data_IF_926615220285
#
_entry.id   IF_926615220285
#
_cell.length_a   1.000
_cell.length_b   1.000
_cell.length_c   1.000
_cell.angle_alpha   90.00
_cell.angle_beta   90.00
_cell.angle_gamma   90.00
#
_symmetry.space_group_name_H-M   'P 1'
#
loop_
_entity.id
_entity.type
_entity.pdbx_description
1 polymer ?
#
# COMPACT_ATOMS: atom_id res chain seq x y z
N UNK A 1 10.80 -31.57 25.65
CA UNK A 1 12.09 -31.14 24.61
C UNK A 1 11.47 -30.22 23.31
N UNK A 2 12.13 -29.31 23.05
CA UNK A 2 11.50 -28.28 22.01
C UNK A 2 12.07 -29.08 20.69
N UNK A 3 11.02 -29.05 19.86
CA UNK A 3 10.54 -30.15 19.04
C UNK A 3 11.40 -28.59 17.78
N UNK A 4 12.52 -28.78 17.47
CA UNK A 4 12.81 -27.92 16.01
C UNK A 4 12.33 -28.15 14.82
N UNK A 5 12.31 -29.22 14.57
CA UNK A 5 11.33 -29.51 13.08
C UNK A 5 10.23 -28.58 12.79
N UNK A 6 9.46 -28.24 13.67
CA UNK A 6 8.38 -27.36 13.55
C UNK A 6 8.78 -26.08 12.93
N UNK A 7 9.73 -25.57 13.06
CA UNK A 7 10.51 -24.57 12.12
C UNK A 7 10.83 -24.49 10.97
N UNK A 8 11.20 -25.52 10.72
CA UNK A 8 11.43 -26.30 9.42
C UNK A 8 10.44 -27.22 8.33
N UNK A 9 8.96 -27.03 8.84
CA UNK A 9 8.10 -27.84 8.66
C UNK A 9 7.28 -26.39 7.74
N UNK A 10 6.74 -27.11 6.87
CA UNK A 10 5.39 -25.93 5.75
C UNK A 10 3.59 -25.91 6.83
N UNK A 11 3.85 -25.08 8.24
CA UNK A 11 2.80 -25.04 8.59
C UNK A 11 1.13 -25.15 7.99
N UNK A 12 1.23 -24.83 6.54
CA UNK A 12 -0.19 -25.32 5.89
C UNK A 12 0.24 -26.45 5.11
N UNK A 13 1.04 -27.25 5.47
CA UNK A 13 1.04 -28.08 4.78
C UNK A 13 -0.07 -29.65 5.21
N UNK A 14 -0.44 -30.46 3.99
CA UNK A 14 -1.36 -31.58 4.51
C UNK A 14 -1.24 -32.30 5.72
N UNK A 15 -1.30 -31.91 7.33
CA UNK A 15 -1.73 -33.00 7.53
C UNK A 15 -3.24 -32.29 8.14
N UNK A 16 -4.16 -31.05 8.32
CA UNK A 16 -5.21 -30.33 8.43
C UNK A 16 -5.07 -29.37 7.31
N UNK A 17 -5.83 -29.61 6.57
CA UNK A 17 -5.89 -28.75 4.82
C UNK A 17 -6.67 -27.45 5.96
N UNK A 18 -6.29 -26.41 5.32
CA UNK A 18 -7.14 -25.10 5.74
C UNK A 18 -8.24 -25.00 4.56
N UNK A 19 -9.59 -24.95 4.68
CA UNK A 19 -10.58 -25.23 4.05
C UNK A 19 -10.28 -24.10 2.81
N UNK A 20 -10.41 -24.40 1.81
CA UNK A 20 -10.40 -23.21 0.00
C UNK A 20 -11.03 -21.77 0.60
N UNK A 21 -12.30 -21.90 1.20
CA UNK A 21 -12.84 -20.68 1.92
C UNK A 21 -11.84 -19.65 3.03
N UNK A 22 -11.61 -20.65 3.46
CA UNK A 22 -10.42 -20.05 5.05
C UNK A 22 -9.24 -19.95 4.26
N UNK A 23 -8.46 -20.51 3.60
CA UNK A 23 -7.82 -20.19 2.97
C UNK A 23 -7.54 -18.88 1.83
N UNK A 24 -8.45 -18.73 1.17
CA UNK A 24 -9.18 -17.64 0.97
C UNK A 24 -9.07 -15.87 1.65
N UNK A 25 -10.19 -16.39 2.06
CA UNK A 25 -9.88 -15.14 3.12
C UNK A 25 -8.93 -14.58 4.29
N UNK A 26 -8.12 -15.58 4.75
CA UNK A 26 -7.28 -15.69 5.48
C UNK A 26 -5.81 -15.12 4.33
N UNK A 27 -5.62 -15.36 3.02
CA UNK A 27 -4.98 -14.53 2.03
C UNK A 27 -5.31 -13.19 1.88
N UNK A 28 -6.47 -12.83 1.69
CA UNK A 28 -6.85 -11.96 1.41
C UNK A 28 -6.73 -10.63 2.90
N UNK A 29 -6.71 -11.41 4.47
CA UNK A 29 -6.60 -10.56 4.92
C UNK A 29 -5.01 -10.57 5.46
N UNK A 30 -4.29 -11.26 4.63
CA UNK A 30 -3.11 -11.17 4.81
C UNK A 30 -2.23 -10.42 3.91
N UNK A 31 -2.91 -10.07 2.66
CA UNK A 31 -2.48 -9.10 1.80
C UNK A 31 -2.94 -7.77 2.52
N UNK A 32 -4.12 -7.47 2.76
CA UNK A 32 -4.76 -6.22 3.42
C UNK A 32 -3.67 -5.72 4.53
N UNK A 33 -3.16 -6.35 5.19
CA UNK A 33 -2.38 -6.00 6.22
C UNK A 33 -0.91 -5.62 5.94
N UNK A 34 -0.25 -6.66 5.13
CA UNK A 34 0.67 -5.91 3.95
C UNK A 34 0.60 -4.66 3.70
N UNK A 35 -0.46 -4.80 3.22
CA UNK A 35 -0.69 -3.10 2.03
C UNK A 35 -0.99 -2.41 2.94
N UNK A 36 -1.85 -2.05 4.35
CA UNK A 36 -1.69 -1.61 4.87
C UNK A 36 -1.03 -0.99 5.57
N UNK A 37 0.63 -1.83 5.72
CA UNK A 37 1.66 -1.34 6.75
C UNK A 37 2.44 -1.46 5.17
N UNK A 38 2.68 -1.09 4.43
CA UNK A 38 3.55 -1.18 3.36
C UNK A 38 4.33 0.33 3.14
N UNK A 39 4.64 0.71 4.66
CA UNK A 39 5.09 2.32 4.82
C UNK A 39 6.56 2.33 3.79
N UNK A 40 6.99 3.29 2.84
CA UNK A 40 8.14 3.23 2.06
C UNK A 40 8.20 2.03 1.29
N UNK A 41 7.24 1.71 0.67
CA UNK A 41 7.30 -0.13 0.21
C UNK A 41 8.49 -1.52 0.47
N UNK A 42 8.50 -1.12 2.25
CA UNK A 42 9.10 -2.39 2.60
C UNK A 42 8.36 -3.79 2.26
N UNK A 43 7.17 -3.63 2.08
CA UNK A 43 6.25 -4.96 1.52
C UNK A 43 6.33 -5.63 0.06
N UNK A 44 6.20 -4.82 -0.85
CA UNK A 44 6.00 -4.88 -1.89
C UNK A 44 6.87 -6.13 -2.86
N UNK A 45 7.40 -6.61 -2.43
CA UNK A 45 7.71 -7.21 -3.22
C UNK A 45 7.05 -9.44 -2.26
N UNK A 46 7.00 -9.05 -1.29
CA UNK A 46 5.85 -10.07 -0.47
C UNK A 46 4.24 -9.96 -0.86
N UNK A 47 4.14 -8.61 -1.39
CA UNK A 47 2.29 -8.44 -1.31
C UNK A 47 2.64 -8.68 -3.14
N UNK A 48 3.86 -8.54 -4.14
CA UNK A 48 3.54 -9.03 -5.07
C UNK A 48 3.36 -10.56 -5.07
N UNK A 49 4.22 -11.29 -4.91
CA UNK A 49 4.59 -12.53 -5.18
C UNK A 49 3.14 -13.08 -4.43
N UNK A 50 2.77 -12.91 -3.18
CA UNK A 50 1.29 -13.08 -2.38
C UNK A 50 0.17 -13.37 -3.43
N UNK A 51 0.19 -12.18 -4.18
CA UNK A 51 -0.98 -11.42 -4.85
C UNK A 51 -0.97 -12.37 -6.21
N UNK A 52 0.34 -12.73 -6.53
CA UNK A 52 0.22 -13.75 -7.82
C UNK A 52 -0.19 -15.96 -7.33
N UNK A 53 0.17 -15.77 -6.45
CA UNK A 53 0.12 -17.01 -5.40
C UNK A 53 -1.52 -17.23 -5.39
N UNK A 54 -2.08 -16.24 -4.94
CA UNK A 54 -3.82 -15.84 -4.77
C UNK A 54 -4.50 -16.31 -6.04
N UNK A 55 -3.83 -15.75 -7.26
CA UNK A 55 -4.31 -15.07 -8.30
C UNK A 55 -4.64 -16.26 -9.57
N UNK A 56 -3.27 -17.24 -9.02
CA UNK A 56 -2.69 -18.42 -9.54
C UNK A 56 -3.92 -19.66 -8.69
N UNK A 57 -4.19 -19.34 -7.77
CA UNK A 57 -5.14 -20.45 -6.91
C UNK A 57 -6.36 -19.95 -7.01
N UNK A 58 -7.06 -18.86 -6.51
CA UNK A 58 -8.24 -18.46 -6.80
C UNK A 58 -8.93 -17.65 -7.77
N UNK A 59 -8.12 -17.11 -8.59
CA UNK A 59 -8.36 -15.79 -10.06
C UNK A 59 -8.37 -14.48 -9.13
N UNK A 60 -9.30 -13.79 -9.56
CA UNK A 60 -9.43 -12.66 -8.98
C UNK A 60 -9.65 -12.29 -7.91
N UNK A 61 -9.30 -11.29 -7.53
CA UNK A 61 -9.59 -10.53 -6.19
C UNK A 61 -10.63 -9.51 -6.14
N UNK A 62 -11.92 -10.07 -5.86
CA UNK A 62 -13.21 -9.50 -5.97
C UNK A 62 -12.79 -7.88 -5.28
N UNK A 63 -12.45 -7.81 -4.41
CA UNK A 63 -12.45 -6.68 -3.26
C UNK A 63 -11.34 -5.69 -4.83
N UNK A 64 -12.33 -4.75 -5.66
CA UNK A 64 -11.72 -3.90 -6.35
C UNK A 64 -10.68 -2.57 -5.26
N UNK A 65 -10.52 -2.47 -4.43
CA UNK A 65 -9.52 -1.75 -3.57
C UNK A 65 -8.52 -2.56 -3.36
N UNK A 66 -8.26 -3.72 -2.71
CA UNK A 66 -7.18 -4.70 -2.36
C UNK A 66 -6.69 -5.08 -3.68
N UNK A 67 -7.47 -5.29 -4.83
CA UNK A 67 -6.53 -5.40 -6.16
C UNK A 67 -6.09 -3.92 -7.07
N UNK A 68 -6.70 -2.70 -6.94
CA UNK A 68 -5.96 -1.57 -6.80
C UNK A 68 -4.42 -1.03 -6.42
N UNK A 69 -4.90 -1.43 -4.97
CA UNK A 69 -3.55 -1.13 -4.20
C UNK A 69 -2.34 -2.23 -4.50
N UNK A 70 -2.86 -3.66 -4.51
CA UNK A 70 -1.44 -4.51 -5.45
C UNK A 70 -1.74 -4.36 -7.01
N UNK A 71 -1.99 -3.61 -7.62
CA UNK A 71 -1.37 -3.16 -9.26
C UNK A 71 -1.25 -1.93 -8.60
N UNK A 72 -0.94 -0.81 -7.69
CA UNK A 72 0.34 0.21 -7.21
C UNK A 72 1.63 0.11 -6.91
N UNK A 73 1.52 -1.50 -5.59
CA UNK A 73 2.59 -2.32 -5.32
C UNK A 73 3.32 -2.75 -6.58
N UNK A 74 2.56 -3.70 -7.42
CA UNK A 74 3.28 -4.37 -9.06
C UNK A 74 3.62 -3.12 -9.68
N UNK A 75 3.28 -1.63 -9.70
CA UNK A 75 3.69 -0.83 -10.82
C UNK A 75 5.10 -0.47 -9.87
N UNK A 76 5.28 -0.41 -8.66
CA UNK A 76 6.17 -0.01 -7.92
C UNK A 76 7.37 -0.77 -7.77
N UNK A 77 6.80 -2.24 -8.11
CA UNK A 77 7.82 -3.43 -7.86
C UNK A 77 8.83 -3.12 -9.19
N UNK A 78 7.93 -2.82 -10.49
CA UNK A 78 8.56 -3.04 -11.74
C UNK A 78 9.53 -1.90 -11.75
N UNK A 79 9.10 -0.76 -11.31
CA UNK A 79 9.80 0.49 -11.11
C UNK A 79 11.09 0.36 -10.56
N UNK A 80 11.03 -0.37 -8.88
CA UNK A 80 12.53 -0.60 -8.15
C UNK A 80 12.90 -1.31 -8.35
N UNK A 81 12.62 -3.07 -9.35
CA UNK A 81 13.03 -3.91 -9.50
C UNK A 81 14.24 -3.27 -10.85
N UNK A 82 13.90 -2.38 -11.95
CA UNK A 82 14.44 -1.99 -12.69
C UNK A 82 15.68 -0.91 -11.79
N UNK A 83 15.23 -0.46 -11.35
CA UNK A 83 15.92 0.28 -10.72
C UNK A 83 17.24 -0.44 -9.97
N UNK A 84 16.50 -1.19 -9.05
CA UNK A 84 17.89 -2.03 -8.27
C UNK A 84 18.74 -2.70 -9.17
N UNK A 85 18.19 -3.52 -10.71
CA UNK A 85 18.87 -3.86 -11.92
C UNK A 85 20.46 -2.89 -12.12
N UNK A 86 19.28 -1.50 -11.82
CA UNK A 86 20.96 -0.51 -12.64
C UNK A 86 21.60 -0.43 -11.89
N UNK A 87 21.43 -0.07 -10.16
CA UNK A 87 22.21 0.05 -9.37
C UNK A 87 23.38 -1.48 -8.61
N UNK A 88 22.80 -2.34 -9.21
CA UNK A 88 23.30 -3.83 -8.93
C UNK A 88 24.59 -3.65 -10.76
N UNK A 89 23.99 -3.42 -11.23
CA UNK A 89 24.78 -3.17 -12.98
C UNK A 89 26.45 -1.87 -12.25
N UNK A 90 25.63 -0.93 -11.70
CA UNK A 90 27.08 -0.44 -10.96
C UNK A 90 27.39 -0.18 -10.27
N UNK A 91 27.34 -1.13 -9.11
CA UNK A 91 27.65 -1.69 -7.83
C UNK A 91 28.99 -2.89 -8.61
N UNK A 92 28.46 -3.77 -9.56
CA UNK A 92 29.55 -4.52 -9.73
C UNK A 92 30.08 -3.83 -11.22
N UNK A 93 29.80 -3.14 -11.71
CA UNK A 93 31.11 -2.65 -12.98
C UNK A 93 31.89 -2.61 -12.66
N UNK A 94 32.75 -1.82 -11.71
CA UNK A 94 33.98 -1.77 -11.12
C UNK A 94 34.95 -3.33 -10.99
N UNK A 95 34.07 -3.89 -10.67
CA UNK A 95 34.62 -5.45 -10.72
C UNK A 95 34.66 -6.32 -11.62
N UNK A 96 33.36 -5.98 -12.48
CA UNK A 96 33.45 -6.30 -14.18
C UNK A 96 34.53 -5.83 -14.95
N UNK A 97 34.75 -4.74 -14.73
CA UNK A 97 36.03 -3.72 -15.50
C UNK A 97 37.59 -4.10 -14.95
N UNK A 98 37.42 -4.51 -13.62
CA UNK A 98 38.80 -4.70 -13.30
C UNK A 98 39.18 -6.60 -13.56
N UNK A 99 38.47 -7.07 -14.10
CA UNK A 99 38.39 -8.70 -14.48
C UNK A 99 38.21 -8.73 -15.93
N UNK A 100 37.76 -7.99 -16.59
CA UNK A 100 38.07 -7.60 -17.93
C UNK A 100 37.88 -6.65 -18.30
N UNK A 101 38.85 -6.20 -18.65
CA UNK A 101 39.51 -4.48 -19.28
C UNK A 101 38.54 -4.19 -20.64
N UNK A 102 38.07 -3.35 -20.42
CA UNK A 102 37.19 -2.53 -21.91
C UNK A 102 37.69 -2.87 -23.20
N UNK A 103 38.71 -3.48 -23.19
CA UNK A 103 39.38 -3.62 -24.46
C UNK A 103 39.19 -5.17 -24.93
N UNK A 104 38.39 -6.29 -24.06
CA UNK A 104 38.53 -7.32 -24.15
C UNK A 104 37.50 -7.73 -24.87
N UNK A 105 37.14 -8.88 -25.51
CA UNK A 105 35.74 -9.37 -26.17
C UNK A 105 34.82 -9.67 -24.75
N UNK A 106 35.16 -9.94 -23.46
CA UNK A 106 34.83 -10.64 -22.65
C UNK A 106 34.19 -9.22 -22.40
N UNK A 107 34.69 -7.64 -21.48
CA UNK A 107 33.53 -7.11 -21.84
C UNK A 107 32.62 -6.59 -22.31
N UNK A 108 32.99 -6.66 -23.51
CA UNK A 108 31.51 -6.34 -25.08
C UNK A 108 30.62 -7.61 -24.57
N UNK A 109 30.87 -8.65 -24.02
CA UNK A 109 29.43 -9.73 -23.97
C UNK A 109 29.05 -9.15 -22.64
N UNK A 110 29.26 -8.22 -21.68
CA UNK A 110 28.75 -7.27 -20.66
C UNK A 110 27.85 -6.22 -20.80
N UNK A 111 28.72 -5.47 -21.99
CA UNK A 111 28.37 -4.17 -22.08
C UNK A 111 28.64 -3.78 -23.50
N UNK A 112 27.96 -4.16 -24.84
CA UNK A 112 27.86 -4.49 -25.78
C UNK A 112 27.98 -3.15 -26.29
N UNK A 113 26.99 -1.80 -25.78
CA UNK A 113 26.74 -0.54 -25.93
C UNK A 113 27.74 -0.02 -25.04
N UNK A 114 28.14 -0.31 -24.61
CA UNK A 114 29.00 0.92 -22.83
C UNK A 114 27.86 0.35 -22.08
N UNK A 115 28.11 0.84 -20.74
CA UNK A 115 27.88 0.79 -19.25
C UNK A 115 26.31 1.66 -19.76
N UNK A 116 26.40 2.82 -20.40
CA UNK A 116 25.28 4.10 -20.26
C UNK A 116 23.87 2.80 -21.09
N UNK A 117 24.03 2.76 -22.11
CA UNK A 117 22.93 1.26 -22.22
C UNK A 117 21.89 1.08 -20.82
N UNK A 118 22.62 0.51 -19.77
CA UNK A 118 21.58 0.31 -18.78
C UNK A 118 20.86 1.25 -17.87
N UNK A 119 22.07 2.66 -18.02
CA UNK A 119 21.44 4.03 -17.19
C UNK A 119 20.19 4.67 -18.15
N UNK A 120 19.61 3.88 -19.32
CA UNK A 120 18.82 4.73 -19.89
C UNK A 120 17.68 3.94 -20.51
N UNK A 121 17.90 2.63 -19.72
CA UNK A 121 16.91 1.33 -20.46
C UNK A 121 15.57 1.47 -20.17
N UNK A 122 14.90 1.42 -21.28
CA UNK A 122 13.63 1.71 -21.47
C UNK A 122 12.73 0.06 -21.04
N UNK A 123 11.83 0.64 -20.53
CA UNK A 123 11.04 -0.74 -19.91
C UNK A 123 10.92 -2.26 -20.78
N UNK A 124 10.85 -1.79 -22.10
CA UNK A 124 10.25 -2.89 -22.96
C UNK A 124 11.62 -3.54 -23.30
N UNK A 125 13.05 -3.08 -23.06
CA UNK A 125 14.05 -3.38 -23.35
C UNK A 125 14.79 -4.23 -22.20
N UNK A 126 14.11 -4.19 -21.12
CA UNK A 126 14.91 -4.27 -19.56
C UNK A 126 15.32 -5.88 -19.83
N UNK A 127 14.73 -6.75 -20.06
CA UNK A 127 14.45 -7.78 -20.32
C UNK A 127 15.55 -8.99 -20.85
N UNK A 128 15.71 -8.36 -21.80
CA UNK A 128 16.86 -8.42 -23.05
C UNK A 128 18.04 -7.85 -22.24
N UNK A 129 18.12 -6.78 -21.64
CA UNK A 129 19.30 -6.56 -21.17
C UNK A 129 19.72 -7.11 -19.85
N UNK A 130 18.73 -7.60 -18.82
CA UNK A 130 18.83 -9.02 -17.76
C UNK A 130 19.54 -10.09 -18.14
N UNK A 131 18.58 -10.86 -19.58
CA UNK A 131 19.22 -11.83 -20.23
C UNK A 131 21.18 -11.64 -20.69
N UNK A 132 21.25 -10.57 -21.27
CA UNK A 132 22.47 -10.25 -21.47
C UNK A 132 23.47 -10.33 -20.63
N UNK A 133 23.31 -9.83 -19.22
CA UNK A 133 24.16 -9.50 -18.15
C UNK A 133 24.05 -10.79 -17.32
N UNK A 134 23.14 -11.53 -17.39
CA UNK A 134 23.20 -12.85 -16.35
C UNK A 134 23.59 -14.26 -17.58
N UNK A 135 23.87 -13.95 -18.77
CA UNK A 135 24.51 -14.67 -20.00
C UNK A 135 25.53 -14.60 -19.62
N UNK A 136 26.32 -13.18 -19.46
CA UNK A 136 27.49 -13.33 -19.56
C UNK A 136 28.68 -13.59 -18.28
N UNK A 137 27.24 -13.21 -16.82
CA UNK A 137 28.06 -13.40 -15.33
C UNK A 137 28.14 -15.27 -15.39
N UNK A 138 27.11 -15.98 -15.79
CA UNK A 138 27.17 -17.57 -16.04
C UNK A 138 27.70 -17.83 -16.71
N UNK A 139 28.45 -17.20 -17.57
CA UNK A 139 29.95 -17.68 -18.58
C UNK A 139 31.15 -17.58 -18.05
N UNK A 140 31.02 -16.68 -17.21
CA UNK A 140 32.60 -16.23 -16.48
C UNK A 140 31.93 -16.15 -14.92
N UNK A 141 31.22 -17.30 -14.69
CA UNK A 141 30.97 -17.25 -13.14
C UNK A 141 32.32 -17.86 -12.16
N UNK A 142 33.27 -18.08 -12.70
CA UNK A 142 34.48 -18.10 -11.58
C UNK A 142 35.21 -17.04 -11.62
N UNK A 143 34.98 -15.93 -12.25
CA UNK A 143 36.03 -14.88 -11.87
C UNK A 143 34.68 -13.91 -11.06
N UNK A 144 33.45 -13.66 -11.91
CA UNK A 144 32.18 -13.01 -11.32
C UNK A 144 31.70 -13.39 -10.45
N UNK A 145 31.51 -15.00 -9.71
CA UNK A 145 31.28 -15.70 -8.36
C UNK A 145 29.52 -16.06 -8.87
N UNK A 146 29.21 -17.05 -8.19
CA UNK A 146 27.81 -17.50 -8.05
C UNK A 146 26.77 -16.48 -7.49
N UNK A 147 26.97 -16.25 -6.27
CA UNK A 147 26.14 -14.89 -5.47
C UNK A 147 26.10 -13.82 -6.44
N UNK A 148 26.46 -13.24 -7.32
CA UNK A 148 26.29 -12.27 -8.21
C UNK A 148 25.11 -12.55 -9.43
N UNK A 149 25.58 -13.60 -9.97
CA UNK A 149 24.37 -14.54 -11.07
C UNK A 149 23.51 -15.17 -9.96
N UNK A 150 23.22 -15.17 -9.33
CA UNK A 150 21.82 -15.04 -8.18
C UNK A 150 21.14 -13.93 -8.13
N UNK A 151 22.16 -13.01 -7.58
CA UNK A 151 21.19 -11.83 -7.48
C UNK A 151 20.69 -10.91 -8.49
N UNK A 152 21.30 -11.04 -9.86
CA UNK A 152 20.79 -11.17 -11.10
C UNK A 152 19.87 -11.60 -11.44
N UNK A 153 19.33 -12.84 -11.45
CA UNK A 153 18.51 -13.82 -11.47
C UNK A 153 17.60 -13.77 -10.63
N UNK A 154 17.52 -13.14 -9.33
CA UNK A 154 16.25 -12.82 -8.37
C UNK A 154 16.12 -11.36 -9.24
N UNK A 155 16.95 -10.35 -9.15
CA UNK A 155 16.29 -9.10 -9.96
C UNK A 155 15.69 -9.65 -11.20
N UNK A 156 15.80 -10.11 -11.90
CA UNK A 156 15.07 -11.08 -13.62
C UNK A 156 13.88 -11.24 -13.01
N UNK A 157 14.15 -12.15 -12.43
CA UNK A 157 12.64 -12.94 -11.81
C UNK A 157 11.73 -11.50 -11.28
N UNK A 158 12.02 -10.99 -10.62
CA UNK A 158 11.15 -10.25 -9.71
C UNK A 158 10.52 -9.24 -11.08
N UNK A 159 10.99 -8.98 -11.68
CA UNK A 159 10.59 -7.87 -13.03
C UNK A 159 10.15 -8.42 -13.85
N UNK A 160 10.59 -9.74 -14.32
CA UNK A 160 9.82 -10.66 -15.09
C UNK A 160 8.27 -10.84 -14.76
N UNK A 161 7.86 -11.59 -13.78
CA UNK A 161 6.54 -11.71 -12.86
C UNK A 161 6.02 -10.68 -12.83
N UNK A 162 6.09 -9.11 -12.35
CA UNK A 162 5.55 -7.76 -12.67
C UNK A 162 5.65 -7.97 -13.95
N UNK A 163 6.49 -7.90 -14.97
CA UNK A 163 5.64 -7.49 -16.69
C UNK A 163 4.84 -8.46 -17.32
N UNK A 164 4.77 -9.94 -17.02
CA UNK A 164 3.74 -10.95 -17.18
C UNK A 164 2.80 -10.55 -16.88
N UNK A 165 2.50 -9.99 -15.99
CA UNK A 165 1.22 -9.90 -15.12
C UNK A 165 0.53 -8.57 -15.85
N UNK A 166 0.79 -7.52 -15.78
CA UNK A 166 0.79 -6.24 -16.93
C UNK A 166 0.13 -6.64 -18.25
N UNK A 167 0.52 -7.95 -18.68
CA UNK A 167 0.28 -8.26 -20.32
C UNK A 167 -0.92 -9.04 -20.20
N UNK A 168 -1.04 -9.86 -19.09
CA UNK A 168 -2.20 -10.92 -18.85
C UNK A 168 -3.28 -10.76 -18.43
N UNK A 169 -3.65 -9.02 -18.74
CA UNK A 169 -5.00 -8.68 -17.99
C UNK A 169 -5.76 -9.11 -19.37
N UNK A 170 -5.60 -9.41 -20.24
CA UNK A 170 -6.29 -9.86 -21.66
C UNK A 170 -6.91 -11.39 -22.19
N UNK A 171 -6.61 -12.15 -21.45
CA UNK A 171 -6.28 -13.65 -21.44
C UNK A 171 -7.09 -14.73 -20.39
N UNK A 172 -8.08 -15.24 -20.68
CA UNK A 172 -8.99 -16.10 -19.28
C UNK A 172 -8.84 -17.64 -20.23
N UNK A 173 -8.90 -18.77 -19.09
CA UNK A 173 -9.26 -19.82 -18.61
C UNK A 173 -8.43 -20.58 -19.83
N UNK A 174 -8.23 -21.79 -19.19
CA UNK A 174 -8.31 -22.99 -19.09
C UNK A 174 -7.14 -24.23 -18.84
N UNK A 175 -7.10 -25.19 -17.23
CA UNK A 175 -6.60 -26.03 -16.81
C UNK A 175 -6.55 -26.56 -15.52
N UNK A 176 -7.78 -27.03 -15.12
CA UNK A 176 -8.59 -27.22 -13.90
C UNK A 176 -8.08 -29.04 -14.06
N UNK A 177 -6.82 -29.53 -12.98
CA UNK A 177 -7.16 -29.99 -11.91
C UNK A 177 -5.45 -30.49 -11.04
N UNK A 178 -4.79 -30.74 -12.29
CA UNK A 178 -3.52 -30.54 -11.46
C UNK A 178 -2.42 -29.66 -11.44
N UNK A 179 -3.16 -28.73 -11.52
CA UNK A 179 -2.64 -27.27 -11.07
C UNK A 179 -3.03 -26.83 -10.29
N UNK A 180 -4.56 -27.07 -9.80
CA UNK A 180 -4.91 -26.75 -8.87
C UNK A 180 -4.08 -27.28 -7.15
N UNK A 181 -3.41 -28.32 -7.50
CA UNK A 181 -2.81 -28.44 -5.90
C UNK A 181 -1.39 -28.20 -6.68
N UNK A 182 -0.61 -28.14 -7.22
CA UNK A 182 0.53 -27.00 -7.62
C UNK A 182 0.45 -25.89 -7.30
N UNK A 183 -0.66 -25.16 -7.64
CA UNK A 183 -0.99 -23.67 -7.50
C UNK A 183 -1.78 -23.47 -5.58
N UNK A 184 -1.71 -24.45 -5.14
CA UNK A 184 -2.36 -24.17 -3.51
C UNK A 184 -0.82 -24.23 -2.97
N UNK A 185 -0.12 -25.58 -3.29
CA UNK A 185 1.03 -25.33 -2.75
C UNK A 185 1.86 -24.60 -2.92
N UNK A 186 2.29 -23.33 -3.88
CA UNK A 186 2.73 -22.18 -4.25
C UNK A 186 2.08 -21.31 -3.24
N UNK A 187 0.81 -21.28 -3.58
CA UNK A 187 0.24 -20.37 -2.41
C UNK A 187 0.61 -20.44 -0.85
N UNK A 188 0.50 -21.68 -0.45
CA UNK A 188 0.62 -22.36 1.07
C UNK A 188 2.16 -22.38 1.15
N UNK A 189 3.08 -22.30 0.22
CA UNK A 189 4.41 -21.73 0.19
C UNK A 189 5.20 -20.55 0.77
N UNK A 190 4.15 -19.84 -0.38
CA UNK A 190 4.39 -18.66 -0.11
C UNK A 190 3.85 -17.59 1.21
N UNK A 191 2.72 -18.25 1.64
CA UNK A 191 2.52 -17.95 3.28
C UNK A 191 3.64 -17.89 4.39
N UNK A 192 3.95 -19.29 3.97
CA UNK A 192 4.80 -20.01 5.04
C UNK A 192 6.01 -18.75 4.59
N UNK A 193 6.61 -18.54 3.82
CA UNK A 193 7.78 -18.00 3.54
C UNK A 193 7.34 -16.58 3.91
N UNK A 194 6.82 -15.97 3.83
CA UNK A 194 5.51 -14.45 4.47
C UNK A 194 6.14 -14.26 6.17
N UNK A 195 5.84 -15.81 6.50
CA UNK A 195 4.84 -15.84 8.00
C UNK A 195 7.11 -15.79 8.54
N UNK A 196 7.86 -16.41 7.75
CA UNK A 196 9.40 -16.61 8.46
C UNK A 196 9.60 -15.47 8.25
N UNK A 197 9.58 -14.66 6.84
CA UNK A 197 9.95 -12.90 7.27
C UNK A 197 9.78 -12.03 7.81
N UNK A 198 8.37 -11.90 8.70
CA UNK A 198 7.55 -10.98 9.69
C UNK A 198 7.76 -11.64 10.71
N UNK A 199 8.42 -13.03 11.16
CA UNK A 199 9.15 -13.08 12.16
C UNK A 199 10.50 -13.06 12.74
N UNK A 200 10.85 -13.60 11.46
CA UNK A 200 12.47 -12.17 11.29
C UNK A 200 12.56 -10.85 12.48
N UNK A 201 11.70 -10.20 11.35
CA UNK A 201 11.92 -8.87 11.33
C UNK A 201 10.98 -8.18 12.59
N UNK A 202 9.90 -9.02 13.40
CA UNK A 202 9.45 -8.64 14.54
C UNK A 202 9.78 -9.62 15.67
N UNK A 203 11.23 -10.37 15.50
CA UNK A 203 11.75 -11.00 16.27
C UNK A 203 11.65 -9.98 18.06
N UNK A 204 11.38 -10.83 18.80
CA UNK A 204 11.20 -10.02 20.05
C UNK A 204 9.72 -9.00 20.64
N UNK A 205 8.58 -8.57 19.28
CA UNK A 205 7.69 -8.14 19.51
C UNK A 205 7.10 -8.68 18.74
N UNK A 206 6.01 -9.97 19.46
CA UNK A 206 5.34 -10.84 19.06
C UNK A 206 3.85 -10.14 18.35
N UNK A 207 3.12 -9.18 19.07
CA UNK A 207 2.06 -8.40 18.99
C UNK A 207 1.83 -8.12 17.30
N UNK A 208 3.28 -7.32 17.61
CA UNK A 208 3.66 -6.52 16.37
C UNK A 208 3.59 -7.43 15.08
N UNK A 209 4.35 -8.71 15.05
CA UNK A 209 4.66 -9.26 13.81
C UNK A 209 3.17 -10.30 14.23
N UNK A 210 2.06 -10.38 14.89
CA UNK A 210 0.54 -10.75 14.57
C UNK A 210 -0.08 -9.69 14.09
N UNK A 211 -0.07 -9.07 13.95
CA UNK A 211 -0.92 -7.93 13.14
C UNK A 211 -1.22 -8.46 11.83
N UNK A 212 -0.43 -8.80 11.22
CA UNK A 212 -0.31 -9.62 9.81
C UNK A 212 -0.78 -11.41 9.67
N UNK A 213 -0.81 -11.49 10.83
CA UNK A 213 -1.52 -13.49 10.65
C UNK A 213 -2.94 -13.08 11.49
N UNK A 214 -4.37 -13.32 10.45
CA UNK A 214 -5.57 -14.02 11.16
C UNK A 214 -5.54 -15.73 11.59
N UNK A 215 -5.31 -15.80 12.68
CA UNK A 215 -5.34 -17.25 12.73
C UNK A 215 -6.61 -17.48 12.88
N UNK A 216 -7.69 -17.09 12.95
CA UNK A 216 -8.84 -17.60 13.29
C UNK A 216 -9.25 -18.57 12.29
N UNK A 217 -8.62 -18.30 10.71
CA UNK A 217 -9.04 -18.90 9.42
C UNK A 217 -7.97 -20.18 9.41
N UNK A 218 -7.39 -20.40 10.34
CA UNK A 218 -6.08 -21.35 10.32
C UNK A 218 -7.16 -22.70 11.32
N UNK A 219 -7.62 -22.79 12.24
CA UNK A 219 -8.61 -24.04 12.62
C UNK A 219 -8.09 -24.66 13.48
N UNK A 220 -6.92 -24.08 13.96
CA UNK A 220 -6.17 -24.59 15.26
C UNK A 220 -6.82 -24.06 16.30
N UNK A 221 -7.64 -24.05 16.87
CA UNK A 221 -8.14 -23.37 17.96
C UNK A 221 -8.12 -24.47 18.98
N UNK A 222 -6.30 -24.55 19.57
CA UNK A 222 -6.54 -25.47 20.73
C UNK A 222 -7.75 -24.67 22.12
N UNK A 223 -8.59 -25.46 22.34
CA UNK A 223 -9.20 -24.92 23.59
C UNK A 223 -9.16 -23.43 24.19
N UNK A 224 -9.69 -22.83 23.87
CA UNK A 224 -10.59 -21.43 24.73
C UNK A 224 -11.41 -20.87 24.18
N UNK A 225 -12.33 -21.21 25.28
CA UNK A 225 -13.90 -19.87 25.24
C UNK A 225 -14.31 -20.03 23.43
N UNK A 226 -15.28 -20.72 23.85
CA UNK A 226 -16.28 -20.59 22.09
C UNK A 226 -17.16 -19.19 22.41
N UNK A 227 -16.54 -18.45 22.40
CA UNK A 227 -17.22 -16.75 21.72
C UNK A 227 -17.53 -16.81 20.30
N UNK A 228 -18.63 -16.42 19.83
CA UNK A 228 -18.85 -16.58 18.14
C UNK A 228 -18.30 -15.09 18.14
N UNK A 229 -17.76 -15.15 16.91
CA UNK A 229 -16.30 -14.02 16.88
C UNK A 229 -17.43 -12.67 16.81
N UNK A 230 -16.50 -11.51 17.66
CA UNK A 230 -16.99 -10.23 16.79
C UNK A 230 -17.32 -10.38 15.66
N UNK A 231 -18.23 -9.81 15.17
CA UNK A 231 -17.71 -9.27 13.71
C UNK A 231 -16.39 -8.71 13.02
N UNK A 232 -16.20 -9.30 11.99
CA UNK A 232 -15.16 -8.81 11.43
C UNK A 232 -15.12 -7.12 11.71
N UNK A 233 -14.10 -6.79 12.52
CA UNK A 233 -13.81 -4.79 12.49
C UNK A 233 -13.91 -4.66 11.21
N UNK A 234 -14.46 -3.87 10.63
CA UNK A 234 -14.31 -3.44 8.93
C UNK A 234 -13.69 -2.43 9.14
N UNK A 235 -12.88 -2.14 7.89
CA UNK A 235 -11.76 -1.06 7.90
C UNK A 235 -12.10 -0.05 8.47
N UNK A 236 -11.96 0.63 9.49
CA UNK A 236 -12.52 2.19 9.64
C UNK A 236 -11.87 3.16 9.65
N UNK A 237 -12.09 3.45 8.14
CA UNK A 237 -12.15 5.12 7.58
C UNK A 237 -11.39 5.95 9.16
N UNK A 238 -10.60 6.52 9.03
CA UNK A 238 -9.99 7.84 9.37
C UNK A 238 -9.16 8.85 9.54
N UNK A 239 -9.50 10.04 9.66
CA UNK A 239 -9.22 11.41 8.95
C UNK A 239 -8.15 11.05 10.68
N UNK A 240 -6.97 11.97 10.36
CA UNK A 240 -6.16 12.38 11.46
C UNK A 240 -5.44 14.35 11.01
N UNK A 241 -6.17 14.95 12.00
CA UNK A 241 -5.60 16.41 11.54
C UNK A 241 -4.79 16.49 12.63
N UNK A 242 -3.44 17.47 12.13
CA UNK A 242 -2.71 18.10 13.12
C UNK A 242 -2.72 19.43 13.24
N UNK A 243 -3.10 20.03 14.47
CA UNK A 243 -3.62 21.53 14.10
C UNK A 243 -2.51 22.22 15.26
N UNK A 244 -2.11 23.05 14.69
CA UNK A 244 -0.76 24.46 15.50
C UNK A 244 -1.68 25.43 16.37
N UNK A 245 -2.65 25.19 17.51
CA UNK A 245 -3.26 25.62 18.41
C UNK A 245 -2.50 26.93 19.26
N UNK A 246 -2.15 28.62 18.30
CA UNK A 246 -1.58 29.65 18.94
C UNK A 246 -2.21 30.33 19.79
N UNK A 247 -2.97 29.95 19.85
CA UNK A 247 -4.15 30.91 20.67
C UNK A 247 -5.28 30.43 21.93
N UNK A 248 -5.27 30.48 23.08
CA UNK A 248 -5.83 29.98 23.55
C UNK A 248 -6.96 30.87 23.91
N UNK A 249 -8.07 29.85 24.02
CA UNK A 249 -9.83 30.07 23.51
C UNK A 249 -9.98 31.19 22.45
N UNK A 250 -9.37 30.51 21.41
CA UNK A 250 -9.57 31.25 19.84
C UNK A 250 -10.92 30.36 19.56
N UNK A 251 -11.21 30.60 17.82
CA UNK A 251 -12.27 29.90 17.73
C UNK A 251 -12.48 28.41 17.84
N UNK A 252 -13.69 28.26 18.23
CA UNK A 252 -13.40 26.59 17.61
C UNK A 252 -13.58 26.20 16.74
N UNK A 253 -12.70 24.94 16.96
CA UNK A 253 -12.11 24.18 15.49
C UNK A 253 -13.42 23.32 14.92
N UNK A 254 -13.47 23.58 13.93
CA UNK A 254 -14.83 23.14 13.39
C UNK A 254 -14.73 21.61 12.16
N UNK A 255 -15.00 20.59 12.66
CA UNK A 255 -15.47 19.56 11.50
C UNK A 255 -16.78 19.03 10.94
N UNK A 256 -16.86 19.36 9.63
CA UNK A 256 -17.92 19.37 9.17
C UNK A 256 -18.20 18.63 8.55
N UNK A 257 -19.34 17.60 8.59
CA UNK A 257 -19.46 15.93 7.67
C UNK A 257 -20.56 16.12 7.32
N UNK A 258 -20.56 15.93 5.51
CA UNK A 258 -22.36 15.90 4.85
C UNK A 258 -22.32 14.30 4.27
N UNK A 259 -23.26 13.69 4.37
CA UNK A 259 -23.36 12.83 3.25
C UNK A 259 -25.12 12.34 3.24
N UNK A 260 -24.81 11.41 2.36
CA UNK A 260 -26.32 10.60 2.14
C UNK A 260 -26.81 8.91 2.68
N UNK A 261 -26.24 8.92 3.54
CA UNK A 261 -26.50 7.20 4.08
C UNK A 261 -28.28 7.28 3.73
N UNK A 262 -28.09 5.83 3.83
CA UNK A 262 -29.91 4.85 3.54
C UNK A 262 -30.15 5.32 5.16
N UNK A 263 -31.35 5.26 5.24
CA UNK A 263 -32.17 5.55 6.49
C UNK A 263 -31.79 4.49 8.06
N UNK A 264 -30.67 4.04 7.92
CA UNK A 264 -30.03 3.31 8.97
C UNK A 264 -28.90 4.15 9.54
N UNK A 265 -28.43 4.98 9.02
CA UNK A 265 -27.47 5.94 9.92
C UNK A 265 -25.83 5.15 9.88
N UNK A 266 -25.51 6.02 9.94
CA UNK A 266 -23.53 5.78 10.36
C UNK A 266 -23.20 6.38 11.39
N UNK A 267 -22.43 6.23 12.57
CA UNK A 267 -22.07 6.83 13.63
C UNK A 267 -20.74 7.02 13.00
N UNK A 268 -20.37 8.42 13.33
CA UNK A 268 -18.76 8.82 13.45
C UNK A 268 -18.59 9.39 15.05
N UNK A 269 -17.39 9.52 15.13
CA UNK A 269 -16.55 9.66 16.22
C UNK A 269 -15.73 10.52 16.46
N UNK A 270 -15.40 11.93 16.55
CA UNK A 270 -14.46 12.76 16.83
C UNK A 270 -13.40 12.38 18.02
N UNK A 271 -12.25 12.00 18.43
CA UNK A 271 -11.44 12.22 19.61
C UNK A 271 -10.56 13.34 19.36
N UNK A 272 -10.58 14.22 20.19
CA UNK A 272 -9.66 15.46 20.54
C UNK A 272 -8.57 14.92 21.51
N UNK A 273 -7.37 15.51 21.10
CA UNK A 273 -6.03 15.33 21.93
C UNK A 273 -6.59 15.27 23.57
N UNK A 274 -7.02 15.99 23.93
CA UNK A 274 -7.66 16.12 25.49
C UNK A 274 -8.34 14.65 25.95
N UNK A 275 -8.70 13.74 25.41
CA UNK A 275 -9.68 12.71 25.43
C UNK A 275 -10.85 12.81 25.43
N UNK A 276 -11.24 13.66 25.03
CA UNK A 276 -12.71 14.34 24.93
C UNK A 276 -13.03 13.67 23.64
N UNK A 277 -14.57 13.02 23.23
CA UNK A 277 -14.78 12.16 22.17
C UNK A 277 -15.81 12.55 22.28
N UNK A 278 -16.59 13.25 21.04
CA UNK A 278 -18.03 13.14 20.29
C UNK A 278 -18.44 12.44 19.49
N UNK A 279 -19.79 11.87 19.13
CA UNK A 279 -20.01 10.95 18.74
C UNK A 279 -21.34 11.97 17.69
N UNK A 280 -21.58 11.15 16.58
CA UNK A 280 -22.76 11.71 16.07
C UNK A 280 -23.03 10.42 14.84
N UNK A 281 -24.45 10.61 14.61
CA UNK A 281 -24.81 9.59 13.54
C UNK A 281 -25.27 10.62 12.10
N UNK A 282 -24.48 10.15 11.02
CA UNK A 282 -24.77 10.95 10.26
C UNK A 282 -25.83 9.94 9.31
N UNK A 283 -26.78 10.89 9.26
CA UNK A 283 -28.66 11.33 8.34
C UNK A 283 -28.30 10.59 7.08
N UNK A 284 -29.18 10.49 6.23
CA UNK A 284 -29.77 10.79 4.90
C UNK A 284 -30.14 11.95 4.65
N UNK A 285 -28.78 12.71 3.66
CA UNK A 285 -28.42 14.65 3.83
C UNK A 285 -28.78 14.81 4.90
N UNK A 286 -27.82 14.61 5.86
CA UNK A 286 -27.68 15.01 7.34
C UNK A 286 -26.17 15.55 6.98
N UNK A 287 -25.99 16.78 8.45
CA UNK A 287 -24.76 17.18 7.91
C UNK A 287 -24.41 17.33 9.77
N UNK A 288 -23.41 16.50 10.15
CA UNK A 288 -22.68 16.42 11.37
C UNK A 288 -21.38 17.61 11.43
N UNK A 289 -21.53 18.23 12.74
CA UNK A 289 -20.52 19.59 13.29
C UNK A 289 -20.04 18.92 14.20
N UNK A 290 -19.00 18.66 14.73
CA UNK A 290 -18.14 18.43 15.79
C UNK A 290 -17.47 19.94 15.80
N UNK A 291 -17.29 20.18 17.11
CA UNK A 291 -16.57 21.08 17.61
C UNK A 291 -16.00 21.36 19.04
N UNK A 292 -14.39 21.97 18.85
CA UNK A 292 -14.00 21.83 20.04
C UNK A 292 -12.91 23.52 20.36
N UNK A 293 -13.29 23.70 21.72
CA UNK A 293 -12.11 24.98 21.43
C UNK A 293 -11.16 24.80 22.70
N UNK A 294 -9.93 24.50 22.46
CA UNK A 294 -8.45 24.03 23.24
C UNK A 294 -8.36 25.30 24.30
N UNK A 295 -8.02 24.96 25.41
CA UNK A 295 -7.12 26.03 26.49
C UNK A 295 -6.24 26.11 26.68
N UNK A 296 -5.64 25.17 25.97
CA UNK A 296 -4.02 25.05 25.70
C UNK A 296 -3.66 25.68 24.38
N UNK A 297 -2.37 26.03 24.38
CA UNK A 297 -1.57 25.94 22.91
C UNK A 297 -1.09 25.30 22.62
N UNK A 298 -0.57 24.83 21.23
CA UNK A 298 0.79 23.95 21.14
C UNK A 298 0.29 23.39 19.77
N UNK A 299 0.81 22.11 19.17
CA UNK A 299 0.17 21.13 18.46
C UNK A 299 -0.73 19.94 18.89
N UNK A 300 -2.12 20.09 18.60
CA UNK A 300 -2.89 19.45 19.26
C UNK A 300 -3.33 18.21 17.57
N UNK A 301 -3.66 17.28 18.03
CA UNK A 301 -4.12 16.34 17.31
C UNK A 301 -5.74 15.87 17.29
N UNK A 302 -5.95 15.88 16.06
CA UNK A 302 -7.79 14.87 16.10
C UNK A 302 -7.66 14.08 15.37
N UNK A 303 -8.53 12.83 16.04
CA UNK A 303 -8.54 11.79 15.21
C UNK A 303 -10.14 11.55 14.75
N UNK A 304 -10.67 11.52 13.89
CA UNK A 304 -12.33 11.54 13.07
C UNK A 304 -12.36 9.46 12.56
N UNK A 305 -13.14 8.87 13.00
CA UNK A 305 -12.55 7.87 12.58
C UNK A 305 -14.53 7.31 12.73
N UNK A 306 -14.57 6.53 11.48
CA UNK A 306 -16.30 6.04 11.63
C UNK A 306 -16.68 4.62 12.75
N UNK A 307 -17.33 5.06 13.26
CA UNK A 307 -18.04 4.10 14.63
C UNK A 307 -18.37 2.39 13.39
N UNK A 308 -19.44 2.78 12.41
CA UNK A 308 -19.27 1.78 11.44
C UNK A 308 -18.61 1.51 10.05
N UNK A 309 -18.02 1.11 9.77
CA UNK A 309 -17.02 0.90 8.61
C UNK A 309 -18.20 1.32 7.45
N UNK A 310 -17.39 2.00 6.43
CA UNK A 310 -18.19 2.18 5.31
C UNK A 310 -18.59 3.27 5.26
N UNK A 311 -18.75 3.74 6.21
CA UNK A 311 -19.66 5.49 6.27
C UNK A 311 -19.36 6.29 5.92
N UNK A 312 -17.78 6.40 5.82
CA UNK A 312 -17.47 7.31 4.71
C UNK A 312 -17.21 7.29 3.13
N UNK A 313 -17.02 6.50 2.96
CA UNK A 313 -18.16 6.37 0.99
C UNK A 313 -19.09 6.85 1.07
N UNK A 314 -20.16 7.26 2.28
CA UNK A 314 -21.51 7.94 1.91
C UNK A 314 -21.12 9.29 2.38
N UNK A 315 -19.92 10.00 2.30
CA UNK A 315 -19.47 11.31 2.48
C UNK A 315 -19.54 11.91 1.30
N UNK A 316 -20.51 13.12 0.97
CA UNK A 316 -20.64 13.56 -0.18
C UNK A 316 -20.08 15.54 0.25
N UNK A 317 -19.58 15.35 1.25
CA UNK A 317 -18.57 16.83 2.06
C UNK A 317 -18.04 16.74 2.66
N UNK A 318 -16.68 17.03 3.14
CA UNK A 318 -15.77 17.06 3.93
C UNK A 318 -14.92 19.11 4.20
N UNK A 319 -15.78 19.35 5.37
CA UNK A 319 -14.95 20.48 5.38
C UNK A 319 -14.85 20.86 6.30
N UNK A 320 -13.58 21.68 7.02
CA UNK A 320 -12.63 22.24 8.20
C UNK A 320 -12.34 23.65 8.07
N UNK A 321 -13.56 24.41 8.64
CA UNK A 321 -13.17 25.95 8.74
C UNK A 321 -12.46 25.96 10.08
N UNK A 322 -11.35 27.12 9.22
CA UNK A 322 -10.75 27.67 10.93
C UNK A 322 -10.16 26.53 11.46
N UNK A 323 -9.44 25.37 11.24
CA UNK A 323 -9.04 24.40 12.04
C UNK A 323 -7.53 24.58 12.05
N UNK A 324 -7.13 25.63 11.60
CA UNK A 324 -5.08 25.62 11.88
C UNK A 324 -4.46 24.44 11.29
N UNK A 325 -5.35 23.57 10.47
CA UNK A 325 -3.97 22.34 10.50
C UNK A 325 -3.03 22.71 10.03
N UNK A 326 -1.90 21.75 10.40
CA UNK A 326 -0.85 22.02 9.73
C UNK A 326 -0.68 20.26 9.04
N UNK A 327 -1.46 19.14 9.39
CA UNK A 327 -0.98 18.40 8.66
C UNK A 327 -2.73 17.70 8.61
N UNK A 328 -3.29 17.22 7.17
CA UNK A 328 -4.38 16.07 7.13
C UNK A 328 -4.53 14.88 6.73
N UNK A 329 -4.51 13.96 7.50
CA UNK A 329 -4.60 12.61 6.39
C UNK A 329 -6.11 12.21 6.29
N UNK A 330 -6.41 11.57 5.46
CA UNK A 330 -7.46 11.00 5.39
C UNK A 330 -7.51 9.65 4.46
N UNK A 331 -7.92 8.84 5.55
CA UNK A 331 -7.79 7.05 5.62
C UNK A 331 -8.68 6.46 5.22
N UNK A 332 -9.84 6.90 4.74
CA UNK A 332 -11.20 6.80 4.61
C UNK A 332 -11.47 6.83 2.95
N UNK A 333 -12.65 5.69 2.67
CA UNK A 333 -12.78 6.02 1.19
C UNK A 333 -14.17 7.26 1.25
N UNK A 334 -13.62 8.31 0.43
CA UNK A 334 -14.37 9.05 0.23
C UNK A 334 -14.71 9.11 -1.25
N UNK A 335 -14.81 8.00 -1.81
CA UNK A 335 -15.32 7.61 -3.08
C UNK A 335 -16.52 8.34 -3.54
N UNK A 336 -17.75 9.13 -2.76
CA UNK A 336 -18.92 9.51 -2.87
C UNK A 336 -18.55 11.32 -2.52
N UNK A 337 -17.36 11.71 -1.82
CA UNK A 337 -17.27 13.01 -1.94
C UNK A 337 -17.24 13.71 -3.36
N UNK A 338 -17.44 15.00 -3.27
CA UNK A 338 -17.10 15.75 -4.39
C UNK A 338 -17.07 17.63 -3.73
N UNK A 339 -16.45 17.58 -2.12
CA UNK A 339 -16.65 18.75 -2.02
C UNK A 339 -15.65 18.92 -0.49
N UNK A 340 -14.63 19.11 -0.69
CA UNK A 340 -13.38 19.44 0.15
C UNK A 340 -13.23 20.65 0.45
N UNK A 341 -13.47 21.10 1.71
CA UNK A 341 -13.47 22.88 2.03
C UNK A 341 -12.13 22.96 3.36
N UNK A 342 -11.07 23.01 2.82
CA UNK A 342 -10.37 23.39 4.05
C UNK A 342 -10.00 24.32 4.28
N UNK A 343 -10.50 25.36 4.81
CA UNK A 343 -10.70 27.08 5.41
C UNK A 343 -9.20 27.33 6.39
N UNK A 344 -8.90 28.42 6.38
CA UNK A 344 -8.15 29.11 7.60
C UNK A 344 -6.92 27.69 7.78
N UNK A 345 -6.39 27.08 7.10
CA UNK A 345 -5.12 25.93 7.79
C UNK A 345 -3.69 26.55 7.54
N UNK A 346 -2.92 26.21 7.99
CA UNK A 346 -1.51 26.45 8.33
C UNK A 346 -0.63 25.66 7.57
N UNK A 347 -1.03 24.80 6.71
CA UNK A 347 -0.77 23.66 5.75
C UNK A 347 0.45 23.83 5.14
N UNK A 348 1.62 23.26 5.24
CA UNK A 348 2.82 23.40 4.23
C UNK A 348 2.22 23.22 2.91
N UNK A 349 3.19 23.70 1.86
CA UNK A 349 3.41 23.06 0.48
C UNK A 349 3.69 21.60 0.44
N UNK A 350 4.34 21.07 0.95
CA UNK A 350 4.75 19.60 0.81
C UNK A 350 3.21 19.05 1.25
N UNK A 351 2.54 19.42 2.59
CA UNK A 351 1.24 18.91 2.67
C UNK A 351 0.18 19.46 1.87
N UNK A 352 0.16 20.25 1.00
CA UNK A 352 -0.91 21.21 0.19
C UNK A 352 -0.58 19.76 -0.70
N UNK A 353 0.48 19.61 -1.28
CA UNK A 353 0.61 17.85 -2.30
C UNK A 353 0.58 16.94 -1.91
N UNK A 354 0.29 16.38 -0.91
CA UNK A 354 0.14 15.21 0.15
C UNK A 354 -1.29 15.36 -0.05
N UNK A 355 -2.17 15.93 0.47
CA UNK A 355 -3.45 15.82 0.63
C UNK A 355 -3.87 16.01 -1.02
N UNK A 356 -3.69 16.91 -1.93
CA UNK A 356 -4.14 16.61 -3.58
C UNK A 356 -3.92 14.65 -3.93
N UNK A 357 -2.87 14.61 -3.12
CA UNK A 357 -2.58 12.99 -3.81
C UNK A 357 -3.66 11.73 -3.43
N UNK A 358 -3.72 12.47 -1.81
CA UNK A 358 -4.49 11.83 -1.70
C UNK A 358 -6.06 11.49 -2.44
N UNK A 359 -6.90 12.84 -2.17
CA UNK A 359 -7.87 13.19 -2.62
C UNK A 359 -7.92 13.06 -4.44
N UNK A 360 -7.03 13.10 -4.94
CA UNK A 360 -6.92 12.24 -6.24
C UNK A 360 -6.62 10.69 -6.27
N UNK A 361 -6.50 9.74 -5.39
CA UNK A 361 -6.37 8.84 -5.19
C UNK A 361 -7.95 8.22 -5.11
N UNK A 362 -8.87 9.11 -4.66
CA UNK A 362 -9.98 8.88 -4.61
C UNK A 362 -11.07 8.04 -5.77
N UNK A 363 -10.30 8.72 -6.96
CA UNK A 363 -10.97 8.55 -8.43
C UNK A 363 -12.13 9.27 -8.55
N UNK A 364 -12.90 9.66 -7.95
CA UNK A 364 -14.06 10.84 -7.96
C UNK A 364 -13.45 11.80 -9.43
N UNK A 365 -14.55 12.18 -9.87
CA UNK A 365 -14.99 13.31 -11.24
C UNK A 365 -16.39 14.14 -10.47
N UNK A 366 -15.75 15.61 -10.77
CA UNK A 366 -16.90 16.54 -10.81
C UNK A 366 -16.91 17.31 -9.01
N UNK A 367 -16.20 17.30 -8.99
CA UNK A 367 -16.01 18.41 -7.66
C UNK A 367 -15.23 19.35 -7.07
N UNK A 368 -15.13 19.75 -6.13
CA UNK A 368 -14.99 20.87 -5.43
C UNK A 368 -13.75 20.79 -4.75
N UNK A 369 -12.52 21.29 -4.47
CA UNK A 369 -11.24 21.08 -3.83
C UNK A 369 -10.89 22.40 -3.29
N UNK A 370 -10.98 22.68 -2.20
CA UNK A 370 -10.80 24.66 -1.75
C UNK A 370 -9.66 23.99 -0.61
N UNK A 371 -8.59 24.90 -0.81
CA UNK A 371 -7.57 24.92 0.28
C UNK A 371 -6.86 26.35 0.93
N UNK A 372 -7.48 26.52 1.65
CA UNK A 372 -6.85 28.63 1.71
C UNK A 372 -6.35 28.52 3.44
N UNK A 373 -5.70 29.73 4.11
CA UNK A 373 -5.32 29.75 5.05
C UNK A 373 -3.26 29.83 4.93
N UNK A 374 -3.00 30.57 5.69
CA UNK A 374 -1.82 30.47 5.99
C UNK A 374 -1.09 31.37 5.05
N UNK A 375 0.54 31.32 4.97
CA UNK A 375 1.48 32.52 3.98
C UNK A 375 2.00 30.95 3.24
N UNK A 376 0.97 30.33 2.79
CA UNK A 376 1.17 29.16 1.78
C UNK A 376 1.42 29.97 -0.12
N UNK A 377 2.89 28.98 -0.53
CA UNK A 377 2.91 29.23 -2.04
C UNK A 377 1.87 28.51 -2.88
N UNK A 378 1.21 29.37 -4.09
CA UNK A 378 0.11 28.47 -4.78
C UNK A 378 1.10 27.38 -5.36
N UNK A 379 0.20 26.21 -5.14
CA UNK A 379 0.91 24.69 -6.27
C UNK A 379 1.06 25.07 -7.26
N UNK A 380 2.42 24.12 -7.81
CA UNK A 380 2.49 24.03 -9.22
C UNK A 380 1.40 23.84 -10.01
N UNK A 381 1.02 24.26 -10.53
CA UNK A 381 -0.06 23.88 -11.73
C UNK A 381 0.39 22.99 -12.51
N UNK A 382 2.07 22.24 -13.14
CA UNK A 382 2.44 21.24 -13.76
C UNK A 382 2.10 19.97 -12.87
N UNK A 383 1.67 20.30 -11.61
CA UNK A 383 1.79 19.10 -10.39
C UNK A 383 1.01 18.09 -10.84
N UNK A 384 1.20 16.67 -11.24
CA UNK A 384 0.89 15.45 -11.93
C UNK A 384 -0.74 15.75 -10.99
N UNK A 385 -0.95 15.28 -10.07
CA UNK A 385 -2.30 15.07 -9.42
C UNK A 385 -3.02 16.04 -9.40
N UNK A 386 -2.62 17.53 -9.48
CA UNK A 386 -3.42 18.63 -9.61
C UNK A 386 -4.00 18.41 -11.21
N UNK A 387 -3.02 18.28 -12.21
CA UNK A 387 -3.78 17.97 -13.58
C UNK A 387 -4.36 17.36 -13.67
N UNK A 388 -4.79 15.87 -13.00
CA UNK A 388 -5.14 14.43 -12.96
C UNK A 388 -6.65 14.79 -12.13
N UNK A 389 -6.48 15.50 -11.36
CA UNK A 389 -8.31 16.43 -10.55
C UNK A 389 -8.61 17.07 -11.84
N UNK A 390 -7.89 18.19 -12.29
CA UNK A 390 -8.72 19.27 -13.00
C UNK A 390 -9.23 18.19 -14.26
N UNK A 391 -8.13 17.10 -15.38
CA UNK A 391 -8.78 16.23 -15.95
C UNK A 391 -10.11 15.04 -15.71
N UNK A 392 -10.47 15.78 -14.58
CA UNK A 392 -11.77 15.23 -13.75
C UNK A 392 -12.56 15.76 -13.87
N UNK A 393 -12.67 16.80 -14.01
CA UNK A 393 -13.47 18.08 -14.12
C UNK A 393 -13.69 18.63 -12.50
N UNK A 394 -12.53 18.73 -11.70
CA UNK A 394 -12.49 18.91 -9.93
C UNK A 394 -11.89 20.76 -10.40
N UNK A 395 -12.95 21.53 -9.92
CA UNK A 395 -12.21 22.50 -9.45
C UNK A 395 -11.31 22.89 -8.07
N UNK A 396 -9.93 22.75 -8.56
CA UNK A 396 -9.38 23.25 -7.13
C UNK A 396 -8.77 24.29 -7.53
N UNK A 397 -9.19 25.30 -6.08
CA UNK A 397 -9.02 26.59 -5.76
C UNK A 397 -8.13 26.38 -4.25
N UNK A 398 -6.70 26.97 -4.44
CA UNK A 398 -5.71 26.79 -3.72
C UNK A 398 -5.43 28.45 -3.09
N UNK A 399 -4.76 28.83 -2.04
CA UNK A 399 -4.60 30.59 -1.77
C UNK A 399 -3.74 31.11 -3.06
#
# INVERSE_FOLDING_TARGET
MIDLRKYFSLMFESGDPVSRPNLQRFTEKHLAALVQNNTGGKYDAIISLTSTAFTDFFGNIEDKHLAVAIQKSKTRINDLSLQQFIDTVDKYYNLIAFKFPKDTPQYLEFFPRGKDEYNKIAKPEALVLMDTIISACTRHVAEITQPVVDEFTAIRASFSSSRTEQLQGMEVVDAESSEIATTRAALEFQLNKNLLILAIEYLGNVDRGMDFFDQQYLGRTGTAGGGTPPPPTPSSGIITITSNQNVIGGMPLEIIITGNLSASGGGILATWESGITNSANLTAGGTIVFQHVYTSTGIKTITVAEVISGVFVTVSALQMPNIKATVITIDGDFSMATTFNFYGNDLTLTNVYALINQINDYGTSGGMLNISGGTMPVPDPAFPALIALRSRGWMVTTN
#
